data_IF_212350416107
#
_entry.id   IF_212350416107
#
_cell.length_a   1.000
_cell.length_b   1.000
_cell.length_c   1.000
_cell.angle_alpha   90.00
_cell.angle_beta   90.00
_cell.angle_gamma   90.00
#
_symmetry.space_group_name_H-M   'P 1'
#
loop_
_entity.id
_entity.type
_entity.pdbx_description
1 polymer ?
#
# COMPACT_ATOMS: atom_id res chain seq x y z
N UNK A 1 -2.95 -19.77 1.85
CA UNK A 1 -2.67 -18.20 1.79
C UNK A 1 -1.46 -18.47 1.64
N UNK A 2 -0.56 -17.17 0.61
CA UNK A 2 0.71 -16.72 0.28
C UNK A 2 1.05 -15.94 1.38
N UNK A 3 2.52 -15.99 2.02
CA UNK A 3 3.02 -14.91 2.58
C UNK A 3 2.78 -13.41 2.52
N UNK A 4 2.38 -12.76 1.04
CA UNK A 4 2.16 -11.63 0.73
C UNK A 4 0.03 -11.31 0.68
N UNK A 5 -0.64 -12.61 0.49
CA UNK A 5 -1.96 -12.27 0.67
C UNK A 5 -2.12 -12.38 2.23
N UNK A 6 -1.19 -12.98 3.34
CA UNK A 6 -1.70 -12.52 4.43
C UNK A 6 -0.80 -11.28 4.63
N UNK A 7 -0.36 -10.49 4.72
CA UNK A 7 0.16 -8.91 4.59
C UNK A 7 -0.78 -8.51 4.09
N UNK A 8 -1.54 -8.57 3.06
CA UNK A 8 -2.55 -7.81 2.49
C UNK A 8 -4.03 -7.75 3.00
N UNK A 9 -4.32 -9.08 3.66
CA UNK A 9 -5.48 -9.20 5.01
C UNK A 9 -5.07 -8.39 6.10
N UNK A 10 -3.94 -8.22 6.30
CA UNK A 10 -3.78 -7.08 7.83
C UNK A 10 -3.65 -6.04 7.18
N UNK A 11 -3.58 -5.87 6.08
CA UNK A 11 -3.38 -3.72 6.15
C UNK A 11 -4.88 -3.73 5.47
N UNK A 12 -5.51 -4.72 4.94
CA UNK A 12 -6.96 -4.59 4.89
C UNK A 12 -8.07 -4.51 6.14
N UNK A 13 -7.52 -5.29 7.27
CA UNK A 13 -7.97 -5.06 9.00
C UNK A 13 -7.63 -3.75 9.28
N UNK A 14 -6.29 -3.22 8.88
CA UNK A 14 -6.12 -1.93 9.71
C UNK A 14 -6.95 -0.53 9.02
N UNK A 15 -7.01 -1.05 7.42
CA UNK A 15 -7.40 0.35 6.93
C UNK A 15 -9.26 0.57 7.66
N UNK A 16 -9.79 -0.94 7.85
CA UNK A 16 -10.94 -1.07 8.09
C UNK A 16 -11.44 -0.61 9.83
N UNK A 17 -10.19 -0.90 10.58
CA UNK A 17 -10.24 -0.51 11.68
C UNK A 17 -10.34 1.23 11.97
N UNK A 18 -9.16 1.70 10.86
CA UNK A 18 -9.17 3.27 11.16
C UNK A 18 -10.06 3.82 10.27
N UNK A 19 -11.21 2.97 9.18
CA UNK A 19 -12.42 3.63 8.96
C UNK A 19 -11.77 4.45 7.71
N UNK A 20 -10.66 4.16 6.98
CA UNK A 20 -10.15 4.73 5.55
C UNK A 20 -10.67 4.02 4.42
N UNK A 21 -10.90 4.96 3.71
CA UNK A 21 -11.16 4.64 2.58
C UNK A 21 -10.13 3.90 1.62
N UNK A 22 -10.85 2.93 0.62
CA UNK A 22 -9.75 2.18 0.05
C UNK A 22 -10.10 1.49 -1.18
N UNK A 23 -9.65 0.70 -2.33
CA UNK A 23 -9.68 0.54 -3.13
C UNK A 23 -8.39 -0.25 -3.54
N UNK A 24 -9.16 -1.65 -4.17
CA UNK A 24 -7.76 -2.19 -4.49
C UNK A 24 -8.00 -2.80 -5.88
N UNK A 25 -6.97 -1.99 -6.62
CA UNK A 25 -6.84 -1.77 -7.98
C UNK A 25 -6.84 -3.52 -8.39
N UNK A 26 -7.66 -3.62 -9.44
CA UNK A 26 -7.62 -5.05 -10.17
C UNK A 26 -6.40 -4.73 -11.66
N UNK A 27 -4.97 -5.70 -11.47
CA UNK A 27 -3.96 -5.07 -12.36
C UNK A 27 -3.75 -6.49 -13.34
N UNK A 28 -4.97 -7.27 -13.64
CA UNK A 28 -4.58 -8.02 -14.85
C UNK A 28 -5.85 -7.12 -15.86
N UNK A 29 -5.11 -7.84 -17.35
CA UNK A 29 -5.79 -7.45 -18.33
C UNK A 29 -5.30 -5.91 -18.95
N UNK A 30 -6.78 -4.82 -18.58
CA UNK A 30 -6.58 -3.60 -18.94
C UNK A 30 -5.90 -2.41 -17.71
N UNK A 31 -5.38 -2.07 -17.92
CA UNK A 31 -4.84 -1.18 -16.61
C UNK A 31 -3.71 -1.06 -16.74
N UNK A 32 -2.93 -0.23 -14.89
CA UNK A 32 -1.40 -0.28 -15.12
C UNK A 32 -1.01 -1.45 -13.86
N UNK A 33 -0.16 -2.33 -14.61
CA UNK A 33 -0.35 -3.16 -13.89
C UNK A 33 0.73 -3.11 -12.73
N UNK A 34 1.33 -2.25 -12.54
CA UNK A 34 2.23 -1.46 -11.03
C UNK A 34 1.47 -0.93 -10.85
N UNK A 35 0.38 -0.92 -10.76
CA UNK A 35 -0.47 0.35 -9.56
C UNK A 35 -0.82 -0.47 -8.12
N UNK A 36 -0.50 0.00 -6.78
CA UNK A 36 -0.26 -0.46 -5.54
C UNK A 36 -1.29 -1.50 -5.53
N UNK A 37 -1.36 -2.33 -4.54
CA UNK A 37 -2.41 -2.83 -3.98
C UNK A 37 -3.85 -2.45 -3.29
N UNK A 38 -3.37 -1.04 -2.85
CA UNK A 38 -4.32 -0.42 -2.12
C UNK A 38 -4.12 1.04 -2.38
N UNK A 39 -5.61 1.23 -3.13
CA UNK A 39 -5.30 3.05 -2.91
C UNK A 39 -6.26 3.42 -1.82
N UNK A 40 -5.55 4.42 -0.90
CA UNK A 40 -6.22 4.97 0.05
C UNK A 40 -6.25 6.41 0.49
N UNK A 41 -7.97 6.76 0.59
CA UNK A 41 -7.66 8.02 1.16
C UNK A 41 -8.22 8.11 2.48
N UNK A 42 -6.99 8.71 3.32
CA UNK A 42 -7.14 8.50 5.20
C UNK A 42 -6.79 9.68 5.23
N UNK A 43 -7.50 10.72 6.50
CA UNK A 43 -7.03 11.89 7.11
C UNK A 43 -6.80 13.23 5.88
N UNK A 44 -7.50 13.01 4.70
CA UNK A 44 -7.13 14.10 3.25
C UNK A 44 -6.23 14.17 2.92
N UNK A 45 -5.19 12.75 3.06
CA UNK A 45 -4.16 12.16 2.34
C UNK A 45 -4.31 10.89 1.44
N UNK A 46 -3.84 10.90 0.42
CA UNK A 46 -3.50 9.74 -0.79
C UNK A 46 -2.40 9.11 -0.35
N UNK A 47 -2.76 7.85 -0.67
CA UNK A 47 -1.61 6.75 0.00
C UNK A 47 -1.54 5.81 -0.76
N UNK A 48 -0.49 5.20 -1.61
CA UNK A 48 -0.67 4.02 -2.58
C UNK A 48 0.31 2.90 -1.29
N UNK A 49 -0.93 1.74 -1.12
CA UNK A 49 0.46 0.74 -0.49
C UNK A 49 0.35 -0.05 -1.36
N UNK A 50 1.76 -1.26 -1.39
CA UNK A 50 2.04 -1.87 -2.03
C UNK A 50 2.49 -3.04 -1.21
N UNK A 51 1.55 -4.24 -1.18
CA UNK A 51 2.00 -5.69 -0.32
C UNK A 51 2.74 -6.27 -0.68
N UNK A 52 4.17 -6.65 -0.49
CA UNK A 52 5.22 -7.89 -0.44
C UNK A 52 5.73 -8.71 1.11
N UNK A 53 6.03 -10.02 0.30
CA UNK A 53 7.12 -10.62 1.41
C UNK A 53 8.35 -9.92 1.92
N UNK A 54 8.77 -10.37 2.85
CA UNK A 54 9.81 -9.66 3.43
C UNK A 54 10.74 -9.99 2.11
N UNK A 55 10.98 -11.54 1.68
CA UNK A 55 12.71 -11.24 0.56
C UNK A 55 11.63 -11.04 -0.49
N UNK A 56 10.24 -10.45 -0.89
CA UNK A 56 10.18 -10.30 -2.02
C UNK A 56 10.29 -8.93 -2.78
N UNK A 57 10.57 -8.61 -4.07
CA UNK A 57 11.13 -7.49 -4.62
C UNK A 57 10.41 -6.74 -5.55
N UNK A 58 9.98 -5.40 -5.32
CA UNK A 58 9.41 -4.49 -6.49
C UNK A 58 9.55 -4.66 -7.86
N UNK A 59 9.01 -4.76 -8.58
CA UNK A 59 9.50 -4.89 -10.28
C UNK A 59 9.14 -3.33 -10.63
N UNK A 60 9.87 -3.33 -11.63
CA UNK A 60 10.17 -1.60 -12.01
C UNK A 60 9.17 -1.04 -12.31
N UNK A 61 8.09 -1.53 -12.97
CA UNK A 61 6.30 -0.70 -12.48
C UNK A 61 5.96 -0.41 -11.70
N UNK A 62 6.21 -1.64 -10.62
CA UNK A 62 5.72 -1.20 -8.71
C UNK A 62 6.61 0.13 -8.61
N UNK A 63 8.04 0.32 -8.85
CA UNK A 63 8.75 1.35 -8.21
C UNK A 63 8.38 2.48 -8.88
N UNK A 64 8.01 2.60 -10.22
CA UNK A 64 7.64 3.98 -11.09
C UNK A 64 6.08 4.36 -10.32
N UNK A 65 5.31 3.56 -10.45
CA UNK A 65 3.97 4.02 -9.88
C UNK A 65 3.83 4.69 -8.32
N UNK A 66 4.90 4.38 -7.70
CA UNK A 66 5.06 4.60 -5.69
C UNK A 66 5.63 6.08 -6.33
N UNK A 67 6.99 6.13 -7.21
CA UNK A 67 7.52 7.19 -7.11
C UNK A 67 6.68 7.84 -8.09
N UNK A 68 5.85 8.03 -8.95
CA UNK A 68 4.58 8.94 -9.23
C UNK A 68 3.18 9.53 -8.37
N UNK A 69 3.51 8.67 -7.21
CA UNK A 69 2.38 9.27 -6.46
C UNK A 69 3.32 10.05 -5.48
N UNK A 70 4.06 9.26 -4.89
CA UNK A 70 5.10 10.69 -4.26
C UNK A 70 5.55 12.06 -4.88
N UNK A 71 5.81 12.07 -6.51
CA UNK A 71 5.73 13.10 -6.68
C UNK A 71 4.86 13.99 -7.23
N UNK A 72 3.52 13.34 -7.39
CA UNK A 72 2.13 13.63 -7.27
C UNK A 72 1.44 14.44 -5.77
N UNK A 73 2.61 13.94 -5.08
CA UNK A 73 2.21 14.74 -3.49
C UNK A 73 1.37 13.86 -2.40
N UNK A 74 1.21 12.42 -3.22
CA UNK A 74 0.63 11.55 -2.26
C UNK A 74 1.84 10.90 -1.36
N UNK A 75 1.20 9.80 -0.59
CA UNK A 75 1.72 9.05 -0.10
C UNK A 75 2.23 7.58 -0.39
N UNK A 76 3.21 6.92 -0.50
CA UNK A 76 3.43 5.71 -0.84
C UNK A 76 4.52 4.98 -0.07
N UNK A 77 3.96 3.28 0.36
CA UNK A 77 4.43 2.60 1.19
C UNK A 77 4.24 1.12 0.91
N UNK A 78 5.54 0.89 1.11
CA UNK A 78 5.70 -0.68 1.07
C UNK A 78 5.65 -1.62 2.33
N UNK A 79 4.79 -2.58 2.74
CA UNK A 79 4.18 -3.33 3.46
C UNK A 79 4.19 -4.70 3.42
N UNK A 80 4.75 -5.31 4.38
CA UNK A 80 5.75 -6.73 4.34
C UNK A 80 5.41 -7.44 5.64
N UNK A 81 5.80 -8.54 6.03
CA UNK A 81 5.39 -9.07 7.39
C UNK A 81 6.00 -8.80 8.53
N UNK A 82 7.48 -8.02 8.07
CA UNK A 82 8.39 -7.20 9.33
C UNK A 82 7.87 -5.95 9.89
N UNK A 83 7.07 -5.34 8.70
CA UNK A 83 6.73 -4.10 9.01
C UNK A 83 5.05 -3.91 9.36
N UNK A 84 4.52 -4.53 8.79
CA UNK A 84 2.64 -4.60 8.68
C UNK A 84 2.95 -3.98 10.32
N UNK A 85 3.15 -4.35 11.74
CA UNK A 85 2.45 -4.22 12.64
C UNK A 85 2.64 -2.69 13.26
N UNK A 86 3.52 -1.88 12.50
CA UNK A 86 3.81 -0.80 12.33
C UNK A 86 2.74 0.59 11.20
N UNK A 87 1.86 -0.30 10.39
CA UNK A 87 1.08 0.22 9.82
C UNK A 87 -0.20 1.46 10.17
N UNK A 88 -0.64 1.09 11.81
CA UNK A 88 -1.41 1.99 11.81
C UNK A 88 -0.79 3.20 12.74
N UNK A 89 -0.04 2.71 13.23
CA UNK A 89 0.95 3.98 14.03
C UNK A 89 1.16 5.23 12.70
N UNK A 90 1.81 4.66 12.19
CA UNK A 90 2.09 5.42 10.69
C UNK A 90 1.45 5.83 9.85
N UNK A 91 -0.06 5.56 10.06
CA UNK A 91 -0.75 6.24 8.94
C UNK A 91 -1.94 7.24 10.12
N UNK A 92 -1.90 7.27 11.73
CA UNK A 92 -2.25 8.13 12.06
C UNK A 92 -1.32 9.21 12.68
N UNK A 93 -0.25 8.71 12.43
CA UNK A 93 1.09 10.22 13.42
C UNK A 93 1.29 10.73 11.46
N UNK A 94 1.15 10.38 10.69
CA UNK A 94 1.43 10.99 9.12
C UNK A 94 2.75 10.88 9.24
N UNK A 95 3.53 10.03 9.67
CA UNK A 95 5.02 10.15 9.38
C UNK A 95 5.48 9.01 8.18
N UNK A 96 5.65 9.59 6.98
CA UNK A 96 6.38 9.33 6.02
C UNK A 96 7.35 10.12 5.82
N UNK A 97 8.45 9.57 5.61
CA UNK A 97 9.80 10.15 4.93
C UNK A 97 9.32 10.56 3.54
#
# INVERSE_FOLDING_TARGET
MTPEGKVKKKVREVLQALRAYYVMPMTGGYGNSGAPDFVVCFESRFIGIECKAAKGKLTALQEKNLAQIRSAGGLAIVVNEENIDELKEKLINYWFP
#
